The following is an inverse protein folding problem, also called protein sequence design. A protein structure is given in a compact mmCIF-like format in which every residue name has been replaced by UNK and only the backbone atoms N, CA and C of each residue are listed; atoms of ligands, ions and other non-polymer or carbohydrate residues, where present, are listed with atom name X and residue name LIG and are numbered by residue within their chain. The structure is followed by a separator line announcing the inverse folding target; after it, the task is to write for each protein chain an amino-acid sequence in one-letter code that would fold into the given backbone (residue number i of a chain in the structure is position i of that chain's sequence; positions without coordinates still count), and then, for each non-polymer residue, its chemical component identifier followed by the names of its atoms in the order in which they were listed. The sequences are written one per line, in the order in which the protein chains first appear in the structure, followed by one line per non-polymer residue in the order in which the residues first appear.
data_IF_723071291801
#
_entry.id   IF_723071291801
#
_cell.length_a   1.000
_cell.length_b   1.000
_cell.length_c   1.000
_cell.angle_alpha   90.00
_cell.angle_beta   90.00
_cell.angle_gamma   90.00
#
_symmetry.space_group_name_H-M   'P 1'
#
loop_
_entity.id
_entity.type
_entity.pdbx_description
1 polymer ?
#
# COMPACT_ATOMS: atom_id res chain seq x y z
N UNK A 1 -27.32 17.90 30.97
CA UNK A 1 -27.00 19.20 29.62
C UNK A 1 -27.11 18.29 28.42
N UNK A 2 -28.21 18.68 27.45
CA UNK A 2 -28.60 18.10 26.25
C UNK A 2 -27.89 18.49 25.19
N UNK A 3 -27.72 18.41 24.20
CA UNK A 3 -27.23 18.70 22.78
C UNK A 3 -26.33 17.87 22.27
N UNK A 4 -26.55 17.28 21.24
CA UNK A 4 -27.38 17.81 19.83
C UNK A 4 -26.73 16.17 18.61
N UNK A 5 -27.58 15.01 18.69
CA UNK A 5 -27.90 15.00 17.17
C UNK A 5 -26.72 14.60 16.15
N UNK A 6 -26.86 13.16 15.31
CA UNK A 6 -26.10 13.48 14.49
C UNK A 6 -26.76 11.20 14.16
N UNK A 7 -27.62 11.01 14.45
CA UNK A 7 -28.31 9.91 13.79
C UNK A 7 -28.42 10.18 12.16
N UNK A 8 -27.88 9.26 11.50
CA UNK A 8 -28.11 9.03 10.16
C UNK A 8 -29.03 7.72 9.84
N UNK A 9 -30.46 8.15 10.31
CA UNK A 9 -31.37 7.51 10.12
C UNK A 9 -31.11 6.52 8.80
N UNK A 10 -31.22 5.11 9.19
CA UNK A 10 -32.09 4.48 8.13
C UNK A 10 -33.28 4.98 7.79
N UNK A 11 -33.81 4.97 6.55
CA UNK A 11 -35.50 5.32 6.74
C UNK A 11 -36.19 4.13 6.05
N UNK A 12 -37.18 3.82 6.85
CA UNK A 12 -37.56 2.87 6.22
C UNK A 12 -38.37 2.81 4.63
N UNK A 13 -38.25 1.77 4.41
CA UNK A 13 -39.15 1.42 2.74
C UNK A 13 -40.20 1.21 3.02
N UNK A 14 -41.68 2.18 2.96
CA UNK A 14 -42.87 1.42 2.51
C UNK A 14 -42.94 0.66 1.77
N UNK A 15 -44.15 -0.33 1.34
CA UNK A 15 -44.29 -1.06 -0.35
C UNK A 15 -45.77 -0.56 -0.77
N UNK A 16 -45.32 0.39 -1.69
CA UNK A 16 -46.13 1.22 -2.80
C UNK A 16 -45.63 0.94 -4.08
N UNK A 17 -46.08 -0.43 -5.38
CA UNK A 17 -47.08 -0.43 -6.25
C UNK A 17 -45.91 0.20 -7.55
N UNK A 18 -46.32 -0.35 -8.67
CA UNK A 18 -45.82 -0.50 -9.65
C UNK A 18 -46.38 0.94 -10.63
N UNK A 19 -45.40 1.38 -11.37
CA UNK A 19 -45.99 2.11 -12.21
C UNK A 19 -44.90 2.26 -13.89
N UNK A 20 -44.59 1.46 -14.97
CA UNK A 20 -43.88 1.19 -15.76
C UNK A 20 -44.02 2.68 -16.27
N UNK A 21 -42.44 2.95 -16.50
CA UNK A 21 -41.57 3.75 -17.21
C UNK A 21 -40.82 2.66 -18.21
N UNK A 22 -41.45 3.05 -19.70
CA UNK A 22 -40.51 2.05 -21.03
C UNK A 22 -40.09 3.27 -21.28
N UNK A 23 -38.66 3.30 -21.72
CA UNK A 23 -37.56 3.91 -22.86
C UNK A 23 -36.46 4.59 -21.85
N UNK A 24 -35.46 4.18 -22.05
CA UNK A 24 -34.04 4.18 -22.81
C UNK A 24 -33.08 3.06 -22.07
N UNK A 25 -33.01 2.34 -23.60
CA UNK A 25 -32.02 1.08 -23.14
C UNK A 25 -30.48 1.38 -22.35
N UNK A 26 -30.35 1.97 -21.09
CA UNK A 26 -29.67 1.85 -20.01
C UNK A 26 -30.65 0.82 -19.19
N UNK A 27 -30.06 -0.49 -19.00
CA UNK A 27 -30.91 -0.91 -17.82
C UNK A 27 -29.61 -0.52 -16.40
N UNK A 28 -30.55 0.24 -15.83
CA UNK A 28 -30.43 0.62 -14.49
C UNK A 28 -30.63 -0.61 -13.54
N UNK A 29 -29.31 -1.57 -13.90
CA UNK A 29 -29.64 -2.69 -12.70
C UNK A 29 -29.29 -2.03 -11.24
N UNK A 30 -31.06 -1.50 -10.30
CA UNK A 30 -30.74 -1.72 -9.09
C UNK A 30 -29.27 -2.14 -8.04
N UNK A 31 -28.55 -1.86 -8.19
CA UNK A 31 -27.26 -2.24 -7.53
C UNK A 31 -27.67 -3.06 -6.34
N UNK A 32 -27.80 -3.97 -6.34
CA UNK A 32 -28.36 -4.73 -4.96
C UNK A 32 -27.19 -4.39 -3.74
N UNK A 33 -27.37 -3.96 -2.70
CA UNK A 33 -26.68 -3.77 -0.98
C UNK A 33 -25.53 -4.79 -1.23
N UNK A 34 -26.00 -5.67 -1.39
CA UNK A 34 -24.61 -7.02 -1.79
C UNK A 34 -23.60 -6.55 -2.73
N UNK A 35 -24.27 -6.10 -3.78
CA UNK A 35 -23.00 -6.11 -4.96
C UNK A 35 -22.44 -5.08 -4.98
N UNK A 36 -22.85 -3.74 -4.18
CA UNK A 36 -22.10 -2.34 -3.64
C UNK A 36 -21.49 -2.93 -2.49
N UNK A 37 -21.83 -3.90 -1.50
CA UNK A 37 -20.69 -4.14 -0.97
C UNK A 37 -19.68 -5.14 -1.07
N UNK A 38 -20.10 -5.88 -2.28
CA UNK A 38 -18.93 -6.74 -3.21
C UNK A 38 -17.89 -6.09 -3.69
N UNK A 39 -18.25 -4.54 -4.58
CA UNK A 39 -17.09 -3.79 -4.85
C UNK A 39 -16.45 -2.89 -4.05
N UNK A 40 -17.57 -2.61 -3.32
CA UNK A 40 -16.74 -1.82 -2.10
C UNK A 40 -15.57 -2.40 -1.36
N UNK A 41 -15.79 -3.84 -1.30
CA UNK A 41 -14.41 -4.91 -0.95
C UNK A 41 -13.45 -4.98 -2.03
N UNK A 42 -14.03 -5.08 -3.41
CA UNK A 42 -13.08 -5.30 -4.39
C UNK A 42 -11.55 -4.04 -4.67
N UNK A 43 -12.32 -2.69 -4.28
CA UNK A 43 -12.04 -1.57 -4.14
C UNK A 43 -10.99 -1.42 -3.17
N UNK A 44 -10.70 -1.88 -2.12
CA UNK A 44 -9.93 -1.71 -0.89
C UNK A 44 -8.78 -2.63 -1.12
N UNK A 45 -9.24 -3.96 -2.32
CA UNK A 45 -8.23 -4.70 -2.52
C UNK A 45 -7.18 -4.48 -3.29
N UNK A 46 -5.38 -4.58 -2.93
CA UNK A 46 -4.31 -3.48 -3.76
C UNK A 46 -4.10 -5.02 -4.99
N UNK A 47 -4.34 -4.37 -6.63
CA UNK A 47 -4.24 -5.27 -7.30
C UNK A 47 -2.78 -5.93 -6.77
N UNK A 48 -2.68 -7.59 -7.57
CA UNK A 48 -1.37 -7.67 -7.06
C UNK A 48 0.07 -7.58 -7.76
N UNK A 49 -0.53 -6.83 -9.46
CA UNK A 49 0.68 -6.00 -9.66
C UNK A 49 1.21 -4.54 -9.09
N UNK A 50 0.43 -4.12 -8.41
CA UNK A 50 0.87 -3.02 -8.10
C UNK A 50 1.54 -3.46 -6.37
N UNK A 51 1.18 -4.41 -5.91
CA UNK A 51 2.05 -4.38 -4.69
C UNK A 51 3.38 -5.03 -5.11
N UNK A 52 3.53 -5.70 -6.20
CA UNK A 52 4.65 -6.55 -7.00
C UNK A 52 5.89 -5.15 -7.14
N UNK A 53 5.08 -4.00 -7.68
CA UNK A 53 5.74 -2.75 -8.10
C UNK A 53 6.00 -2.08 -7.17
N UNK A 54 5.25 -2.26 -6.03
CA UNK A 54 5.68 -1.24 -5.01
C UNK A 54 7.19 -2.17 -3.52
N UNK A 55 7.02 -3.61 -3.80
CA UNK A 55 7.74 -4.09 -3.54
C UNK A 55 9.41 -4.49 -4.15
N UNK A 56 8.75 -4.69 -5.57
CA UNK A 56 10.19 -4.30 -6.20
C UNK A 56 10.85 -2.66 -6.39
N UNK A 57 9.92 -1.63 -6.30
CA UNK A 57 10.78 -0.39 -6.31
C UNK A 57 11.12 0.20 -4.89
N UNK A 58 10.52 -0.59 -3.85
CA UNK A 58 10.95 -0.19 -2.73
C UNK A 58 12.03 -0.93 -2.08
N UNK A 59 12.17 -2.46 -2.10
CA UNK A 59 12.62 -3.14 -1.35
C UNK A 59 14.17 -3.64 -2.61
N UNK A 60 13.83 -4.22 -3.39
CA UNK A 60 14.52 -4.75 -4.61
C UNK A 60 15.61 -3.92 -5.20
N UNK A 61 15.59 -2.45 -5.08
CA UNK A 61 16.08 -1.25 -5.63
C UNK A 61 17.10 -2.03 -7.02
N UNK A 62 16.96 -2.24 -8.39
CA UNK A 62 17.73 -2.88 -8.95
C UNK A 62 19.48 -2.47 -9.26
N UNK A 63 19.13 -1.62 -8.75
CA UNK A 63 20.80 -0.73 -8.27
C UNK A 63 21.48 -1.28 -7.32
N UNK A 64 20.70 -2.26 -6.52
CA UNK A 64 21.75 -2.17 -5.03
C UNK A 64 21.89 -3.53 -4.56
N UNK A 65 21.32 -4.41 -5.56
CA UNK A 65 21.52 -6.13 -5.89
C UNK A 65 23.13 -5.94 -6.70
N UNK A 66 23.38 -5.17 -8.25
CA UNK A 66 24.58 -5.16 -8.68
C UNK A 66 25.71 -4.80 -7.85
N UNK A 67 25.79 -3.25 -7.16
CA UNK A 67 26.16 -2.80 -6.11
C UNK A 67 27.05 -4.15 -4.87
N UNK A 68 26.32 -4.43 -4.13
CA UNK A 68 26.36 -5.25 -3.25
C UNK A 68 27.04 -6.54 -3.58
N UNK A 69 26.77 -7.30 -4.61
CA UNK A 69 27.16 -8.50 -5.31
C UNK A 69 28.41 -8.27 -5.89
N UNK A 70 28.68 -6.67 -6.52
CA UNK A 70 30.69 -6.28 -6.71
C UNK A 70 31.28 -5.87 -5.83
N UNK A 71 31.04 -5.20 -4.62
CA UNK A 71 31.61 -5.14 -2.93
C UNK A 71 31.81 -6.61 -2.23
N UNK A 72 30.84 -6.99 -2.17
CA UNK A 72 30.69 -7.88 -1.23
C UNK A 72 31.73 -9.68 -1.51
N UNK A 73 31.71 -9.84 -2.96
CA UNK A 73 31.19 -10.98 -4.05
C UNK A 73 30.63 -12.09 -3.97
N UNK A 74 30.47 -13.20 -4.48
CA UNK A 74 29.41 -14.04 -5.14
C UNK A 74 28.72 -14.97 -3.60
N UNK A 75 29.85 -15.20 -2.91
CA UNK A 75 29.53 -16.13 -1.54
C UNK A 75 28.80 -15.15 -0.74
N UNK A 76 29.27 -14.21 0.16
CA UNK A 76 28.22 -13.13 1.11
C UNK A 76 27.13 -12.59 0.00
N UNK A 77 27.45 -12.57 -1.06
CA UNK A 77 26.18 -11.50 -1.56
C UNK A 77 25.11 -12.28 -1.57
N UNK A 78 25.47 -13.76 -2.63
CA UNK A 78 23.77 -14.60 -2.62
C UNK A 78 23.82 -14.77 -1.25
N UNK A 79 24.11 -15.46 -0.03
CA UNK A 79 23.97 -15.82 1.09
C UNK A 79 23.04 -14.65 1.84
N UNK A 80 23.31 -13.31 2.41
CA UNK A 80 22.58 -12.13 2.73
C UNK A 80 21.80 -12.37 2.01
N UNK A 81 21.50 -11.69 0.46
CA UNK A 81 20.18 -11.68 -0.14
C UNK A 81 19.21 -12.86 0.47
N UNK A 82 19.34 -14.29 -0.24
CA UNK A 82 18.51 -14.94 0.56
C UNK A 82 18.57 -15.39 1.90
N UNK A 83 19.04 -14.59 3.04
CA UNK A 83 18.59 -14.84 4.50
C UNK A 83 17.87 -13.94 4.79
N UNK A 84 17.72 -12.14 4.16
CA UNK A 84 17.06 -11.07 3.89
C UNK A 84 15.90 -11.45 3.34
N UNK A 85 15.80 -11.84 2.23
CA UNK A 85 14.70 -12.50 1.29
C UNK A 85 13.60 -13.42 1.84
N UNK A 86 14.06 -14.21 2.74
CA UNK A 86 13.27 -15.25 3.49
C UNK A 86 12.98 -14.51 4.79
N UNK A 87 13.61 -13.91 5.64
CA UNK A 87 13.19 -13.09 6.64
C UNK A 87 12.39 -12.35 6.55
N UNK A 88 12.20 -11.64 5.41
CA UNK A 88 11.31 -10.48 4.62
C UNK A 88 9.72 -11.16 3.97
N UNK A 89 10.32 -12.62 3.54
CA UNK A 89 8.36 -13.25 3.55
C UNK A 89 8.35 -14.06 5.00
N UNK A 90 9.02 -14.20 6.05
CA UNK A 90 8.30 -14.66 6.71
C UNK A 90 7.59 -13.50 7.42
N UNK A 91 8.20 -12.41 7.84
CA UNK A 91 7.98 -11.11 8.00
C UNK A 91 6.03 -11.03 7.82
N UNK A 92 6.13 -10.67 6.46
CA UNK A 92 5.16 -10.69 5.59
C UNK A 92 3.52 -11.84 6.16
N UNK A 93 4.57 -13.02 5.80
CA UNK A 93 3.00 -14.02 6.32
C UNK A 93 3.07 -14.04 7.41
N UNK A 94 3.69 -13.81 8.80
CA UNK A 94 3.60 -12.91 10.03
C UNK A 94 2.07 -12.22 9.92
N UNK A 95 2.10 -11.10 9.39
CA UNK A 95 1.02 -9.81 9.35
C UNK A 95 0.47 -10.20 8.43
N UNK A 96 0.23 -10.92 7.44
CA UNK A 96 -0.86 -11.70 6.91
C UNK A 96 -1.81 -12.32 7.39
N UNK A 97 -1.04 -13.60 8.33
CA UNK A 97 -1.77 -13.82 9.72
C UNK A 97 -2.44 -13.41 10.57
N UNK A 98 -2.35 -12.02 11.02
CA UNK A 98 -2.68 -10.78 11.70
C UNK A 98 -3.59 -10.38 11.26
N UNK A 99 -3.88 -9.97 9.87
CA UNK A 99 -4.67 -9.55 9.07
C UNK A 99 -6.21 -10.12 9.26
N UNK A 100 -5.52 -11.45 9.05
CA UNK A 100 -7.24 -12.48 8.90
C UNK A 100 -7.55 -12.63 9.87
N UNK A 101 -6.95 -12.41 11.30
CA UNK A 101 -7.54 -12.48 12.83
C UNK A 101 -8.48 -11.15 12.95
N UNK A 102 -7.99 -10.14 12.44
CA UNK A 102 -7.76 -8.83 13.32
C UNK A 102 -9.02 -8.07 12.17
N UNK A 103 -9.37 -8.37 11.14
CA UNK A 103 -10.03 -7.70 10.28
C UNK A 103 -11.81 -8.29 10.36
N UNK A 104 -11.98 -7.29 11.06
CA UNK A 104 -13.75 -6.96 10.61
C UNK A 104 -14.68 -6.01 10.43
N UNK A 105 -15.56 -6.05 9.96
CA UNK A 105 -16.88 -5.18 9.05
C UNK A 105 -16.58 -3.86 9.55
N UNK A 106 -17.12 -3.62 10.47
CA UNK A 106 -17.19 -2.36 11.43
C UNK A 106 -15.52 -1.35 11.84
N UNK A 107 -14.83 -1.98 11.73
CA UNK A 107 -13.57 -1.51 12.26
C UNK A 107 -12.52 -2.06 11.29
N UNK A 108 -12.27 -1.29 9.90
CA UNK A 108 -11.23 -2.30 9.00
C UNK A 108 -9.65 -1.55 9.09
N UNK A 109 -9.09 -2.41 9.63
CA UNK A 109 -7.01 -1.86 9.42
C UNK A 109 -7.02 -1.21 8.17
N UNK A 110 -6.44 -0.07 8.82
CA UNK A 110 -6.16 0.87 7.03
C UNK A 110 -4.66 0.77 7.23
N UNK A 111 -4.53 1.01 8.29
CA UNK A 111 -2.41 1.16 8.95
C UNK A 111 -2.11 -0.13 9.47
N UNK A 112 -0.80 -0.22 9.75
CA UNK A 112 0.27 -0.70 10.03
C UNK A 112 0.12 -0.42 11.51
N UNK A 113 0.07 0.89 12.04
CA UNK A 113 -0.43 1.37 13.11
C UNK A 113 -1.64 1.12 13.72
N UNK A 114 -2.25 1.13 13.90
CA UNK A 114 -3.85 0.26 13.93
C UNK A 114 -3.80 -1.06 14.14
N UNK A 115 -3.03 -1.56 13.43
CA UNK A 115 -2.68 -3.79 13.61
C UNK A 115 -1.98 -3.53 15.02
N UNK A 116 -0.48 -2.52 15.30
CA UNK A 116 0.09 -2.28 15.94
C UNK A 116 -0.39 -2.03 17.52
N UNK A 117 -1.72 -1.17 17.71
CA UNK A 117 -2.79 -1.13 18.34
C UNK A 117 -3.17 -1.67 18.83
N UNK A 118 -4.03 -2.71 18.71
CA UNK A 118 -4.66 -3.71 18.53
C UNK A 118 -4.08 -4.99 19.64
N UNK A 119 -2.65 -5.26 19.13
CA UNK A 119 -1.63 -5.98 19.10
C UNK A 119 -1.01 -6.06 20.80
N UNK A 120 -0.61 -4.26 20.87
CA UNK A 120 0.29 -4.10 22.08
C UNK A 120 -0.21 -2.77 22.27
N UNK A 121 -1.15 -2.08 22.12
CA UNK A 121 -1.74 -0.85 22.93
C UNK A 121 -1.56 0.40 22.31
N UNK A 122 -1.82 1.31 23.18
CA UNK A 122 -1.73 2.60 22.16
C UNK A 122 -0.29 3.47 21.99
N UNK A 123 0.75 3.36 22.85
CA UNK A 123 2.03 3.80 23.02
C UNK A 123 2.59 3.04 21.48
N UNK A 124 2.25 1.87 21.38
CA UNK A 124 2.96 1.22 20.06
C UNK A 124 2.51 1.69 18.65
N UNK A 125 1.23 2.50 18.87
CA UNK A 125 0.85 3.12 17.50
C UNK A 125 1.87 4.24 17.18
N UNK A 126 2.01 5.22 17.86
CA UNK A 126 3.21 6.40 17.64
C UNK A 126 4.65 5.79 17.33
N UNK A 127 4.79 4.82 17.97
CA UNK A 127 6.14 4.39 17.69
C UNK A 127 6.20 3.68 16.30
N UNK A 128 5.43 2.96 15.55
CA UNK A 128 4.74 2.57 14.19
C UNK A 128 5.07 3.79 13.23
N UNK A 129 4.80 4.75 13.38
CA UNK A 129 4.00 5.47 12.94
C UNK A 129 5.07 6.65 12.44
N UNK A 130 5.73 7.07 13.66
CA UNK A 130 7.28 7.33 13.03
C UNK A 130 8.75 6.96 13.23
N UNK A 131 8.62 5.21 13.04
CA UNK A 131 9.65 4.53 12.42
C UNK A 131 8.87 4.55 11.00
N UNK A 132 8.05 4.23 10.31
CA UNK A 132 7.31 4.63 8.70
C UNK A 132 7.92 5.76 8.40
N UNK A 133 7.48 6.73 8.91
CA UNK A 133 7.98 7.93 9.01
C UNK A 133 9.42 8.17 8.10
N UNK A 134 10.13 7.78 9.46
CA UNK A 134 11.95 7.68 8.98
C UNK A 134 11.87 6.83 8.14
N UNK A 135 11.64 5.60 7.55
CA UNK A 135 11.71 4.62 6.50
C UNK A 135 11.56 5.50 5.44
N UNK A 136 10.47 5.68 5.42
CA UNK A 136 9.95 6.76 4.12
C UNK A 136 11.22 7.98 3.42
N UNK A 137 11.23 8.77 4.79
CA UNK A 137 12.18 9.58 4.60
C UNK A 137 13.99 9.25 3.95
N UNK A 138 14.23 8.34 4.45
CA UNK A 138 15.06 7.46 4.07
C UNK A 138 15.11 7.32 2.39
N UNK A 139 14.36 6.30 2.08
CA UNK A 139 14.10 5.60 0.84
C UNK A 139 14.03 6.52 -0.37
N UNK A 140 12.92 7.79 0.14
CA UNK A 140 13.33 8.80 -0.81
C UNK A 140 14.26 9.97 -0.88
N UNK A 141 15.12 10.10 0.38
CA UNK A 141 16.22 10.37 0.79
C UNK A 141 17.61 10.29 -0.52
N UNK A 142 17.55 8.49 -0.37
CA UNK A 142 18.35 7.68 -0.66
C UNK A 142 18.17 8.01 -3.16
N UNK A 143 17.01 7.85 -3.01
CA UNK A 143 16.77 7.86 -4.36
C UNK A 143 17.15 9.46 -5.07
N UNK A 144 17.03 10.47 -4.14
CA UNK A 144 17.26 11.76 -4.85
C UNK A 144 18.57 11.66 -4.71
N UNK A 145 19.80 11.32 -3.82
CA UNK A 145 21.22 11.01 -3.92
C UNK A 145 21.40 10.54 -5.10
N UNK A 146 21.09 8.99 -5.21
CA UNK A 146 21.39 8.43 -6.31
C UNK A 146 21.07 8.94 -7.43
N UNK A 147 19.54 9.91 -7.56
CA UNK A 147 19.80 10.21 -9.13
C UNK A 147 20.62 11.50 -9.18
N UNK A 148 21.05 12.23 -7.85
CA UNK A 148 21.51 13.58 -7.89
C UNK A 148 23.27 13.08 -8.40
N UNK A 149 23.37 11.95 -7.97
CA UNK A 149 25.32 11.35 -8.66
C UNK A 149 25.13 10.92 -9.88
N UNK A 150 23.71 10.56 -10.60
CA UNK A 150 23.95 10.09 -12.24
C UNK A 150 24.10 11.87 -12.68
N UNK A 151 23.14 12.61 -12.05
CA UNK A 151 23.26 13.99 -12.92
C UNK A 151 24.83 14.77 -12.89
N UNK A 152 25.07 14.33 -11.52
CA UNK A 152 26.49 15.13 -11.74
C UNK A 152 27.77 14.62 -12.03
N UNK A 153 27.64 13.25 -12.66
CA UNK A 153 28.11 12.85 -14.00
C UNK A 153 27.94 13.18 -15.12
N UNK A 154 26.85 13.35 -15.89
CA UNK A 154 26.10 14.15 -17.20
C UNK A 154 26.30 15.27 -17.08
N UNK A 155 26.73 16.21 -15.88
CA UNK A 155 26.94 17.63 -15.76
C UNK A 155 28.23 17.91 -16.09
N UNK A 156 29.21 17.19 -16.09
CA UNK A 156 30.62 16.88 -16.07
C UNK A 156 31.30 17.00 -17.01
N UNK A 157 30.07 15.78 -18.28
CA UNK A 157 30.42 15.81 -19.04
C UNK A 157 29.66 17.54 -20.17
N UNK A 158 30.50 18.31 -20.63
CA UNK A 158 29.84 18.98 -21.55
C UNK A 158 29.31 18.43 -22.47
N UNK A 159 28.43 18.18 -22.86
CA UNK A 159 27.02 17.33 -23.36
C UNK A 159 26.62 18.60 -24.45
N UNK A 160 27.82 19.31 -25.65
CA UNK A 160 27.42 19.64 -26.59
C UNK A 160 26.53 19.25 -27.53
N UNK A 161 25.31 19.43 -26.95
CA UNK A 161 24.21 19.17 -28.45
C UNK A 161 24.71 20.16 -29.48
N UNK A 162 26.03 19.85 -30.28
CA UNK A 162 26.25 20.22 -31.56
C UNK A 162 27.58 19.50 -32.30
N UNK A 163 27.06 18.69 -33.32
CA UNK A 163 28.33 18.77 -34.38
C UNK A 163 28.40 17.24 -34.83
N UNK A 164 27.69 16.90 -35.91
CA UNK A 164 28.65 15.71 -37.05
C UNK A 164 28.33 14.24 -36.80
#
# INVERSE_FOLDING_TARGET
MQASTGAGECLPISPSNETMIEDYGVAYTVVSDEEWLNASRAFRTATSGACFFLITTDILGPFGVGFSLGTMGWGPGIALYTVFGLTAGYSGYLIWKCFMGLDSYQFPLKNYGDLAFRIYGSHTRHIFNFLQSIQLMFSVGLIVISNGQALSQVSKFRLCYAVC
#
